data_IF_057358649177
#
_entry.id   IF_057358649177
#
_cell.length_a   1.000
_cell.length_b   1.000
_cell.length_c   1.000
_cell.angle_alpha   90.00
_cell.angle_beta   90.00
_cell.angle_gamma   90.00
#
_symmetry.space_group_name_H-M   'P 1'
#
loop_
_entity.id
_entity.type
_entity.pdbx_description
1 polymer ?
#
# COMPACT_ATOMS: atom_id res chain seq x y z
N UNK A 1 17.63 -2.06 -2.18
CA UNK A 1 16.21 -2.97 -1.95
C UNK A 1 14.86 -2.72 -2.65
N UNK A 2 14.64 -1.04 -2.86
CA UNK A 2 12.90 -0.60 -3.21
C UNK A 2 12.66 -1.30 -4.27
N UNK A 3 13.52 -1.99 -5.40
CA UNK A 3 12.80 -2.07 -6.73
C UNK A 3 12.40 -4.03 -6.71
N UNK A 4 12.84 -4.76 -6.07
CA UNK A 4 12.93 -6.27 -5.88
C UNK A 4 11.54 -6.16 -5.34
N UNK A 5 10.77 -5.14 -4.45
CA UNK A 5 9.42 -5.64 -3.91
C UNK A 5 8.20 -5.05 -4.63
N UNK A 6 8.39 -3.82 -5.31
CA UNK A 6 7.58 -3.79 -6.73
C UNK A 6 7.75 -4.88 -7.36
N UNK A 7 8.57 -5.12 -8.32
CA UNK A 7 8.71 -6.68 -9.19
C UNK A 7 7.84 -7.69 -8.74
N UNK A 8 7.96 -7.71 -7.03
CA UNK A 8 6.99 -9.39 -6.39
C UNK A 8 5.37 -8.25 -6.55
N UNK A 9 5.45 -6.95 -6.44
CA UNK A 9 3.59 -6.90 -6.09
C UNK A 9 3.26 -6.81 -7.51
N UNK A 10 4.14 -6.49 -8.77
CA UNK A 10 3.26 -6.73 -10.06
C UNK A 10 3.57 -7.96 -10.85
N UNK A 11 4.49 -8.75 -10.23
CA UNK A 11 4.50 -10.29 -10.55
C UNK A 11 2.98 -10.64 -9.71
N UNK A 12 2.32 -10.61 -9.07
CA UNK A 12 1.65 -10.96 -7.98
C UNK A 12 -0.05 -10.71 -8.65
N UNK A 13 -0.14 -9.34 -9.03
CA UNK A 13 -1.14 -9.04 -9.92
C UNK A 13 -1.41 -9.58 -11.27
N UNK A 14 -0.10 -9.88 -11.61
CA UNK A 14 0.21 -10.21 -13.32
C UNK A 14 -0.34 -12.35 -13.21
N UNK A 15 0.09 -12.78 -11.69
CA UNK A 15 -0.43 -14.08 -12.05
C UNK A 15 -1.79 -14.06 -11.51
N UNK A 16 -2.37 -13.29 -10.44
CA UNK A 16 -3.83 -13.00 -10.09
C UNK A 16 -4.85 -12.75 -11.48
N UNK A 17 -4.18 -11.97 -12.55
CA UNK A 17 -4.76 -11.68 -13.85
C UNK A 17 -5.06 -13.44 -14.47
N UNK A 18 -3.79 -13.97 -14.67
CA UNK A 18 -3.30 -15.18 -15.65
C UNK A 18 -4.63 -16.42 -14.64
N UNK A 19 -4.45 -16.30 -13.08
CA UNK A 19 -5.60 -17.07 -12.77
C UNK A 19 -7.08 -17.13 -12.91
N UNK A 20 -7.13 -15.79 -13.24
CA UNK A 20 -8.46 -15.87 -13.46
C UNK A 20 -8.89 -15.60 -15.06
N UNK A 21 -8.04 -15.47 -15.80
CA UNK A 21 -8.37 -16.37 -17.13
C UNK A 21 -8.20 -18.00 -17.18
N UNK A 22 -7.68 -18.21 -16.51
CA UNK A 22 -7.28 -19.91 -16.40
C UNK A 22 -9.11 -20.36 -15.85
N UNK A 23 -9.53 -19.49 -14.93
CA UNK A 23 -10.69 -19.99 -14.16
C UNK A 23 -11.63 -20.12 -15.10
N UNK A 24 -11.88 -18.66 -16.00
CA UNK A 24 -13.10 -19.01 -17.35
C UNK A 24 -12.86 -19.81 -18.27
N UNK A 25 -12.25 -20.49 -18.47
CA UNK A 25 -11.18 -21.26 -19.63
C UNK A 25 -12.31 -22.58 -19.34
N UNK A 26 -13.15 -22.92 -20.48
CA UNK A 26 -13.58 -24.53 -20.76
C UNK A 26 -13.39 -25.63 -20.20
N UNK A 27 -11.67 -25.93 -20.34
CA UNK A 27 -11.17 -27.15 -20.14
C UNK A 27 -10.33 -26.98 -18.84
N UNK A 28 -10.93 -26.11 -17.78
CA UNK A 28 -10.28 -25.84 -16.47
C UNK A 28 -11.06 -27.55 -15.65
N UNK A 29 -10.19 -28.39 -15.06
CA UNK A 29 -10.77 -29.74 -14.50
C UNK A 29 -11.05 -28.82 -12.91
N UNK A 30 -11.75 -29.36 -12.52
CA UNK A 30 -12.54 -29.16 -11.19
C UNK A 30 -11.38 -29.12 -10.49
N UNK A 31 -10.41 -30.17 -9.82
CA UNK A 31 -9.00 -30.09 -9.08
C UNK A 31 -8.17 -28.85 -9.24
N UNK A 32 -8.21 -28.56 -10.61
CA UNK A 32 -7.46 -27.56 -10.78
C UNK A 32 -8.21 -26.15 -10.68
N UNK A 33 -9.20 -26.30 -11.08
CA UNK A 33 -9.91 -24.92 -10.26
C UNK A 33 -10.19 -24.35 -8.94
N UNK A 34 -10.14 -25.62 -8.23
CA UNK A 34 -9.89 -25.22 -6.45
C UNK A 34 -8.45 -25.10 -6.30
N UNK A 35 -7.39 -25.33 -6.98
CA UNK A 35 -5.91 -25.00 -6.41
C UNK A 35 -5.78 -23.28 -7.19
N UNK A 36 -6.53 -23.40 -7.95
CA UNK A 36 -6.15 -21.64 -8.56
C UNK A 36 -6.95 -20.90 -7.87
N UNK A 37 -7.90 -21.25 -7.24
CA UNK A 37 -8.61 -20.46 -6.73
C UNK A 37 -7.94 -20.11 -5.07
N UNK A 38 -7.31 -21.30 -4.50
CA UNK A 38 -6.88 -21.35 -3.32
C UNK A 38 -5.59 -19.99 -3.79
N UNK A 39 -4.68 -20.56 -4.43
CA UNK A 39 -3.73 -19.85 -4.60
C UNK A 39 -3.85 -18.45 -5.27
N UNK A 40 -5.26 -17.67 -5.65
CA UNK A 40 -5.88 -16.69 -5.78
C UNK A 40 -6.18 -15.78 -4.58
N UNK A 41 -6.52 -16.49 -3.74
CA UNK A 41 -7.11 -15.79 -1.92
C UNK A 41 -5.07 -15.30 -1.66
N UNK A 42 -4.36 -16.55 -1.57
CA UNK A 42 -2.81 -16.20 -0.88
C UNK A 42 -2.58 -14.74 -1.84
N UNK A 43 -2.54 -15.10 -2.78
CA UNK A 43 -2.07 -13.84 -3.64
C UNK A 43 -2.59 -12.18 -3.31
N UNK A 44 -4.12 -12.34 -3.58
CA UNK A 44 -4.70 -11.57 -2.93
C UNK A 44 -4.95 -10.33 -1.31
N UNK A 45 -4.96 -11.44 -0.33
CA UNK A 45 -4.20 -10.82 0.39
C UNK A 45 -2.95 -10.96 0.81
N UNK A 46 -1.77 -11.43 0.03
CA UNK A 46 -0.38 -10.83 0.20
C UNK A 46 -0.60 -8.97 -0.85
N UNK A 47 -1.41 -9.14 -1.85
CA UNK A 47 -1.25 -7.55 -2.41
C UNK A 47 -1.91 -6.66 -1.78
N UNK A 48 -3.25 -7.12 -1.13
CA UNK A 48 -3.34 -5.95 0.40
C UNK A 48 -2.64 -5.98 1.51
N UNK A 49 -1.78 -6.70 1.81
CA UNK A 49 -0.71 -6.08 2.83
C UNK A 49 0.40 -5.28 2.17
N UNK A 50 0.58 -5.93 1.17
CA UNK A 50 1.65 -4.58 0.42
C UNK A 50 1.31 -3.24 0.33
N UNK A 51 -0.44 -3.27 -0.40
CA UNK A 51 -0.68 -2.15 0.11
C UNK A 51 -1.02 -1.32 1.16
N UNK A 52 -1.03 -1.98 2.05
CA UNK A 52 -1.53 -1.56 3.37
C UNK A 52 -0.41 -1.11 4.22
N UNK A 53 0.47 -1.35 3.19
CA UNK A 53 2.11 -0.87 4.26
C UNK A 53 2.35 0.09 3.07
N UNK A 54 2.67 0.53 2.25
CA UNK A 54 2.66 1.25 1.11
C UNK A 54 1.59 2.51 1.86
N UNK A 55 0.48 2.24 2.15
CA UNK A 55 -0.26 3.30 2.43
C UNK A 55 0.08 3.88 3.87
N UNK A 56 0.50 3.20 4.58
CA UNK A 56 0.92 3.65 5.91
C UNK A 56 2.42 3.89 5.92
N UNK A 57 2.89 4.25 5.04
CA UNK A 57 4.17 4.50 4.63
C UNK A 57 4.43 5.47 4.22
N UNK A 58 3.16 5.86 3.34
CA UNK A 58 2.91 7.41 2.26
C UNK A 58 2.42 8.61 4.06
N UNK A 59 1.44 7.80 4.66
CA UNK A 59 0.72 8.63 6.01
C UNK A 59 2.08 8.85 6.84
N UNK A 60 3.10 8.24 7.47
CA UNK A 60 3.84 8.64 8.42
C UNK A 60 4.84 9.55 7.77
N UNK A 61 5.24 9.81 5.92
CA UNK A 61 5.67 10.60 5.61
C UNK A 61 5.03 11.84 5.71
N UNK A 62 3.84 12.15 5.07
CA UNK A 62 3.02 13.04 5.48
C UNK A 62 3.42 14.00 6.56
N UNK A 63 2.72 13.01 7.60
CA UNK A 63 3.19 13.77 8.97
C UNK A 63 4.09 14.20 9.24
N UNK A 64 5.67 13.60 8.89
CA UNK A 64 7.17 14.29 9.17
C UNK A 64 6.95 15.52 8.29
N UNK A 65 6.40 15.40 7.21
CA UNK A 65 5.94 17.11 6.25
C UNK A 65 6.10 17.82 6.77
N UNK A 66 4.55 17.56 7.93
CA UNK A 66 3.47 18.38 8.28
C UNK A 66 4.32 19.34 9.74
N UNK A 67 5.06 18.21 10.25
CA UNK A 67 5.90 18.73 11.32
C UNK A 67 7.13 19.75 10.90
N UNK A 68 7.63 18.91 9.82
CA UNK A 68 9.27 20.21 9.65
C UNK A 68 8.37 21.25 9.30
N UNK A 69 7.24 21.44 8.11
CA UNK A 69 6.45 22.78 7.98
C UNK A 69 6.05 23.89 9.21
N UNK A 70 5.89 23.26 10.13
CA UNK A 70 5.59 24.02 11.63
C UNK A 70 6.29 24.46 12.52
N UNK A 71 7.97 23.77 12.40
CA UNK A 71 8.96 24.71 12.77
C UNK A 71 9.50 26.23 12.43
N UNK A 72 8.71 26.60 11.74
CA UNK A 72 9.03 27.71 10.76
C UNK A 72 8.59 29.01 11.41
N UNK A 73 7.12 28.60 12.35
CA UNK A 73 6.58 29.37 12.95
C UNK A 73 7.15 30.27 14.44
N UNK A 74 7.78 31.15 14.24
CA UNK A 74 8.62 31.50 15.74
C UNK A 74 7.11 32.09 16.93
N UNK A 75 7.28 31.61 17.96
CA UNK A 75 6.20 31.92 18.68
C UNK A 75 6.10 33.80 18.85
N UNK A 76 5.47 34.11 18.25
CA UNK A 76 4.87 35.71 18.19
C UNK A 76 4.98 36.02 19.71
N UNK A 77 5.97 36.64 19.90
CA UNK A 77 5.61 37.43 21.84
C UNK A 77 4.48 38.00 21.80
N UNK A 78 4.01 37.57 22.63
CA UNK A 78 2.60 38.84 23.27
C UNK A 78 3.45 39.73 23.79
N UNK A 79 3.32 40.98 23.15
CA UNK A 79 3.80 42.00 23.68
C UNK A 79 3.42 42.34 24.73
N UNK A 80 4.04 42.67 26.10
CA UNK A 80 3.38 42.78 27.70
C UNK A 80 3.52 44.00 27.39
N UNK A 81 2.39 44.91 27.23
CA UNK A 81 2.09 46.24 27.13
C UNK A 81 1.15 46.20 28.55
N UNK A 82 2.30 46.58 29.22
CA UNK A 82 2.07 47.29 30.36
C UNK A 82 1.67 48.78 29.21
N UNK A 83 1.04 49.62 29.44
CA UNK A 83 1.27 51.18 30.37
C UNK A 83 -0.38 51.89 30.81
N UNK A 84 -0.38 52.27 31.55
CA UNK A 84 -1.60 53.61 32.02
C UNK A 84 -2.94 52.69 32.99
#
# INVERSE_FOLDING_TARGET
MKKKETDNFEKKILRLEEISDLLEAEDTQLEDAIALFEEGIELSQDCLTTLKNAELKITELKKKIDSISLEGKEPSKKNKGRDD
#
